data_IF_031535593837
#
_entry.id   IF_031535593837
#
_cell.length_a   1.000
_cell.length_b   1.000
_cell.length_c   1.000
_cell.angle_alpha   90.00
_cell.angle_beta   90.00
_cell.angle_gamma   90.00
#
_symmetry.space_group_name_H-M   'P 1'
#
loop_
_entity.id
_entity.type
_entity.pdbx_description
1 polymer ?
#
# COMPACT_ATOMS: atom_id res chain seq x y z
N UNK A 1 10.10 -22.65 18.25
CA UNK A 1 8.66 -21.44 18.00
C UNK A 1 7.32 -22.02 18.19
N UNK A 2 6.13 -21.74 18.82
CA UNK A 2 5.36 -22.31 18.58
C UNK A 2 4.37 -21.56 17.67
N UNK A 3 3.50 -22.55 16.83
CA UNK A 3 2.39 -21.67 15.84
C UNK A 3 1.57 -21.05 16.28
N UNK A 4 1.87 -19.56 15.64
CA UNK A 4 0.28 -18.80 16.46
C UNK A 4 -0.73 -18.96 16.49
N UNK A 5 -1.67 -19.25 17.22
CA UNK A 5 -3.27 -19.13 17.28
C UNK A 5 -3.71 -18.23 16.09
N UNK A 6 -5.67 -18.51 15.97
CA UNK A 6 -6.19 -18.04 14.87
C UNK A 6 -6.21 -16.56 15.51
N UNK A 7 -6.89 -16.77 16.75
CA UNK A 7 -6.69 -15.37 16.92
C UNK A 7 -5.74 -14.75 16.94
N UNK A 8 -4.57 -14.81 17.92
CA UNK A 8 -2.95 -14.02 17.34
C UNK A 8 -3.32 -13.63 15.74
N UNK A 9 -3.17 -14.58 14.81
CA UNK A 9 -3.23 -14.35 13.34
C UNK A 9 -4.25 -13.15 13.10
N UNK A 10 -5.62 -13.08 13.27
CA UNK A 10 -6.55 -12.25 13.10
C UNK A 10 -5.80 -11.07 13.78
N UNK A 11 -5.64 -10.78 15.10
CA UNK A 11 -5.08 -9.62 15.77
C UNK A 11 -3.73 -8.96 14.40
N UNK A 12 -3.39 -9.94 14.26
CA UNK A 12 -2.06 -9.42 13.43
C UNK A 12 -2.63 -8.25 12.15
N UNK A 13 -3.25 -9.39 11.44
CA UNK A 13 -3.94 -9.35 9.98
C UNK A 13 -4.49 -7.62 10.20
N UNK A 14 -5.52 -7.39 11.43
CA UNK A 14 -6.26 -5.99 11.72
C UNK A 14 -5.40 -5.14 12.13
N UNK A 15 -4.17 -5.39 12.76
CA UNK A 15 -3.07 -4.53 13.13
C UNK A 15 -2.53 -3.79 11.86
N UNK A 16 -2.31 -4.82 11.09
CA UNK A 16 -1.00 -4.02 9.87
C UNK A 16 -2.29 -3.62 8.29
N UNK A 17 -3.40 -4.28 8.59
CA UNK A 17 -4.98 -3.18 7.91
C UNK A 17 -4.61 -2.23 8.62
N UNK A 18 -4.34 -1.43 9.72
CA UNK A 18 -4.49 -0.22 10.12
C UNK A 18 -3.34 0.68 9.87
N UNK A 19 -1.56 -0.27 10.10
CA UNK A 19 -0.75 0.16 9.19
C UNK A 19 -0.77 0.62 8.09
N UNK A 20 -1.32 -0.55 7.27
CA UNK A 20 -1.56 0.17 5.96
C UNK A 20 -2.04 1.14 5.25
N UNK A 21 -3.27 1.39 6.59
CA UNK A 21 -4.45 3.00 6.02
C UNK A 21 -3.35 3.62 6.70
N UNK A 22 -2.55 3.75 7.38
CA UNK A 22 -1.98 4.91 8.11
C UNK A 22 -0.52 5.49 7.13
N UNK A 23 -0.41 4.28 6.08
CA UNK A 23 1.17 4.21 5.34
C UNK A 23 0.44 5.23 3.87
N UNK A 24 -0.55 4.54 3.64
CA UNK A 24 -1.14 5.14 2.59
C UNK A 24 -1.99 6.34 2.80
N UNK A 25 -2.21 6.80 3.71
CA UNK A 25 -3.25 8.13 4.48
C UNK A 25 -2.10 8.72 4.13
N UNK A 26 -0.67 8.86 4.92
CA UNK A 26 -0.10 9.82 4.69
C UNK A 26 1.01 9.82 2.74
N UNK A 27 0.42 8.95 2.08
CA UNK A 27 0.71 9.10 0.96
C UNK A 27 -0.03 9.80 0.23
N UNK A 28 -1.46 9.83 0.57
CA UNK A 28 -2.22 10.75 -0.55
C UNK A 28 -2.10 11.81 0.38
N UNK A 29 -1.95 12.31 1.19
CA UNK A 29 -1.85 13.53 2.45
C UNK A 29 -0.35 14.78 1.22
N UNK A 30 1.05 13.24 1.20
CA UNK A 30 1.94 13.83 0.65
C UNK A 30 1.55 14.27 -0.77
N UNK A 31 0.75 13.79 -1.63
CA UNK A 31 0.30 13.97 -3.18
C UNK A 31 -0.58 15.41 -2.67
N UNK A 32 -1.54 16.09 -2.04
CA UNK A 32 -2.19 17.24 -1.55
C UNK A 32 -0.91 17.71 -1.37
N UNK A 33 -0.13 17.55 -0.45
CA UNK A 33 0.90 18.46 -0.06
C UNK A 33 1.58 19.22 -1.48
N UNK A 34 2.38 18.48 -2.44
CA UNK A 34 2.95 18.89 -3.62
C UNK A 34 2.06 19.47 -4.24
N UNK A 35 0.65 19.23 -3.96
CA UNK A 35 -0.11 19.72 -5.36
C UNK A 35 -0.65 18.43 -6.66
N UNK A 36 -1.56 17.95 -6.20
CA UNK A 36 -2.30 17.00 -7.10
C UNK A 36 -1.97 17.36 -8.90
N UNK A 37 -1.41 18.38 -9.30
CA UNK A 37 -0.89 18.17 -11.01
C UNK A 37 0.75 18.07 -10.66
N UNK A 38 1.59 18.12 -9.50
CA UNK A 38 2.88 17.67 -9.81
C UNK A 38 2.88 15.60 -10.20
N UNK A 39 1.81 15.09 -10.11
CA UNK A 39 1.73 13.83 -10.55
C UNK A 39 1.34 13.43 -11.76
N UNK A 40 1.22 12.73 -13.15
CA UNK A 40 0.84 12.52 -13.99
C UNK A 40 -0.82 12.07 -13.90
N UNK A 41 -1.70 12.60 -14.63
CA UNK A 41 -3.19 12.34 -14.58
C UNK A 41 -3.42 10.65 -14.17
N UNK A 42 -2.70 9.66 -15.25
CA UNK A 42 -2.75 8.53 -15.56
C UNK A 42 -2.28 8.04 -13.52
N UNK A 43 -1.14 8.37 -13.18
CA UNK A 43 -0.78 7.99 -11.96
C UNK A 43 -2.02 8.25 -10.44
N UNK A 44 -2.74 9.67 -10.75
CA UNK A 44 -3.90 10.02 -9.86
C UNK A 44 -4.93 8.94 -10.04
N UNK A 45 -5.30 8.97 -11.31
CA UNK A 45 -6.44 8.01 -11.59
C UNK A 45 -5.97 6.18 -10.93
N UNK A 46 -4.74 5.68 -11.55
CA UNK A 46 -4.30 4.57 -10.77
C UNK A 46 -4.23 4.59 -9.10
N UNK A 47 -3.43 5.80 -8.83
CA UNK A 47 -3.83 5.86 -7.05
C UNK A 47 -5.24 5.83 -6.39
N UNK A 48 -5.95 6.45 -7.28
CA UNK A 48 -7.40 6.71 -6.63
C UNK A 48 -8.32 4.96 -7.04
N UNK A 49 -7.88 4.46 -7.70
CA UNK A 49 -8.86 3.32 -8.22
C UNK A 49 -7.55 2.33 -6.95
N UNK A 50 -6.48 1.96 -6.91
CA UNK A 50 -5.64 1.24 -5.80
C UNK A 50 -6.21 1.64 -4.25
N UNK A 51 -6.33 3.15 -3.91
CA UNK A 51 -7.16 3.66 -2.79
C UNK A 51 -8.34 3.16 -2.75
N UNK A 52 -9.40 2.80 -3.63
CA UNK A 52 -10.51 1.63 -3.46
C UNK A 52 -10.23 0.51 -3.13
N UNK A 53 -9.57 -0.56 -3.51
CA UNK A 53 -8.75 -1.54 -3.32
C UNK A 53 -8.31 -1.99 -1.80
N UNK A 54 -7.39 -1.11 -1.48
CA UNK A 54 -7.07 -0.70 0.08
C UNK A 54 -8.39 -0.55 1.07
N UNK A 55 -9.21 0.51 0.90
CA UNK A 55 -9.83 0.86 1.48
C UNK A 55 -11.00 -0.90 1.98
N UNK A 56 -11.51 -1.29 0.29
CA UNK A 56 -12.64 -2.67 0.60
C UNK A 56 -11.39 -3.45 1.46
N UNK A 57 -10.04 -3.94 1.49
CA UNK A 57 -9.19 -4.94 1.72
C UNK A 57 -9.28 -4.73 3.05
N UNK A 58 -8.57 -3.60 3.55
CA UNK A 58 -8.76 -2.99 5.21
C UNK A 58 -10.06 -2.98 5.66
N UNK A 59 -10.93 -2.70 5.53
CA UNK A 59 -12.85 -2.88 5.69
C UNK A 59 -13.12 -4.70 6.19
N UNK A 60 -12.86 -5.44 4.94
CA UNK A 60 -12.92 -6.58 4.95
C UNK A 60 -12.17 -7.47 5.96
N UNK A 61 -10.61 -7.15 6.40
CA UNK A 61 -9.70 -7.07 7.16
C UNK A 61 -10.61 -6.96 8.93
N UNK A 62 -11.01 -5.73 9.09
CA UNK A 62 -11.09 -5.15 10.44
C UNK A 62 -12.53 -6.02 10.29
N UNK A 63 -13.61 -6.25 9.61
CA UNK A 63 -14.97 -6.94 9.67
C UNK A 63 -14.70 -8.48 10.18
N UNK A 64 -13.36 -8.79 10.27
CA UNK A 64 -12.90 -10.29 10.11
C UNK A 64 -13.57 -11.29 8.89
N UNK A 65 -13.96 -10.88 7.58
CA UNK A 65 -14.43 -11.37 6.93
C UNK A 65 -13.56 -12.33 6.33
N UNK A 66 -13.79 -13.82 6.02
CA UNK A 66 -13.33 -15.00 5.62
C UNK A 66 -12.33 -14.93 4.50
N UNK A 67 -12.32 -14.01 3.48
CA UNK A 67 -11.87 -13.72 2.23
C UNK A 67 -10.88 -12.53 2.53
N UNK A 68 -10.67 -11.77 3.49
CA UNK A 68 -9.78 -10.59 4.27
C UNK A 68 -8.51 -11.01 3.82
N UNK A 69 -7.94 -12.56 4.53
CA UNK A 69 -6.42 -12.75 4.00
C UNK A 69 -6.01 -12.66 2.36
N UNK A 70 -6.99 -13.39 1.74
CA UNK A 70 -6.86 -13.52 -0.01
C UNK A 70 -6.30 -11.61 -0.37
N UNK A 71 -7.58 -11.06 0.25
CA UNK A 71 -7.61 -9.63 -0.12
C UNK A 71 -6.42 -8.59 0.58
N UNK A 72 -5.47 -9.10 1.57
CA UNK A 72 -4.77 -8.62 2.18
C UNK A 72 -3.17 -8.88 1.06
N UNK A 73 -3.37 -10.09 0.76
CA UNK A 73 -2.06 -10.65 -0.10
C UNK A 73 -2.20 -9.62 -1.24
N UNK A 74 -3.13 -9.56 -2.15
CA UNK A 74 -3.67 -8.57 -3.38
C UNK A 74 -3.13 -7.63 -3.29
N UNK A 75 -3.51 -7.32 -2.06
CA UNK A 75 -3.59 -5.93 -2.44
C UNK A 75 -2.13 -5.22 -1.82
N UNK A 76 -1.68 -5.61 -0.86
CA UNK A 76 -0.42 -5.23 -0.20
C UNK A 76 0.73 -5.81 -1.34
N UNK A 77 0.76 -6.76 -2.00
CA UNK A 77 1.61 -6.97 -3.31
C UNK A 77 1.72 -5.93 -4.07
N UNK A 78 0.41 -5.53 -4.71
CA UNK A 78 -0.01 -5.09 -5.85
C UNK A 78 0.09 -3.64 -5.69
N UNK A 79 0.05 -3.40 -4.39
CA UNK A 79 0.66 -1.46 -4.05
C UNK A 79 1.69 -1.82 -3.87
N UNK A 80 2.49 -2.76 -3.75
CA UNK A 80 3.89 -2.27 -3.15
C UNK A 80 4.77 -2.90 -4.86
N UNK A 81 3.84 -3.35 -5.43
CA UNK A 81 4.89 -3.27 -7.67
C UNK A 81 4.27 -1.84 -8.04
N UNK A 82 2.72 -1.49 -7.30
CA UNK A 82 2.48 -0.22 -8.47
C UNK A 82 3.19 0.74 -7.99
N UNK A 83 3.49 1.05 -6.41
CA UNK A 83 4.41 2.00 -6.00
C UNK A 83 5.64 2.16 -6.57
N UNK A 84 6.49 0.74 -6.32
CA UNK A 84 7.91 0.90 -6.75
C UNK A 84 7.72 1.22 -8.23
N UNK A 85 7.07 0.94 -8.85
CA UNK A 85 7.17 1.19 -10.55
C UNK A 85 6.61 2.82 -10.40
N UNK A 86 6.10 3.30 -10.24
CA UNK A 86 5.72 4.51 -10.22
C UNK A 86 6.64 5.39 -9.39
N UNK A 87 7.14 5.12 -8.80
CA UNK A 87 8.03 6.33 -7.83
C UNK A 87 9.65 5.77 -7.72
N UNK A 88 9.62 4.45 -7.83
CA UNK A 88 11.28 3.90 -7.18
C UNK A 88 11.67 3.87 -8.27
N UNK A 89 11.38 3.51 -9.53
CA UNK A 89 12.20 3.23 -10.76
C UNK A 89 12.42 4.64 -12.19
N UNK A 90 13.44 4.85 -12.20
CA UNK A 90 14.16 5.79 -13.54
C UNK A 90 12.35 5.68 -14.24
N UNK A 91 12.25 7.11 -15.01
CA UNK A 91 11.26 7.00 -15.88
C UNK A 91 11.49 6.53 -17.20
N UNK A 92 10.80 5.24 -17.26
CA UNK A 92 10.58 4.38 -18.82
C UNK A 92 9.17 4.81 -19.40
N UNK A 93 8.28 5.01 -18.55
CA UNK A 93 7.25 5.86 -19.39
C UNK A 93 6.48 6.63 -18.42
N UNK A 94 6.43 7.75 -18.50
CA UNK A 94 6.64 8.62 -17.86
C UNK A 94 5.11 9.47 -17.63
N UNK A 95 3.94 9.01 -18.13
CA UNK A 95 2.64 9.19 -18.23
C UNK A 95 2.14 8.50 -17.21
N UNK A 96 2.91 7.57 -17.03
CA UNK A 96 2.71 6.30 -15.56
C UNK A 96 3.47 6.31 -14.27
N UNK A 97 4.48 7.18 -14.75
CA UNK A 97 5.10 7.18 -13.31
C UNK A 97 5.51 8.59 -12.82
N UNK A 98 5.73 8.74 -11.73
CA UNK A 98 6.05 9.88 -10.82
C UNK A 98 7.37 9.89 -10.03
N UNK A 99 8.36 9.61 -11.00
CA UNK A 99 9.52 8.71 -10.30
C UNK A 99 9.96 10.06 -9.62
N UNK A 100 10.86 9.43 -8.54
CA UNK A 100 11.29 10.36 -7.67
C UNK A 100 13.02 10.24 -7.61
N UNK A 101 13.55 9.39 -8.72
CA UNK A 101 14.76 8.95 -9.03
C UNK A 101 15.27 9.78 -10.59
N UNK A 102 14.59 9.98 -11.55
CA UNK A 102 14.72 10.75 -12.86
C UNK A 102 13.70 11.79 -12.89
N UNK A 103 14.02 13.07 -13.40
CA UNK A 103 13.41 14.53 -13.50
C UNK A 103 11.83 14.02 -13.92
N UNK A 104 11.11 15.24 -13.56
CA UNK A 104 11.30 16.26 -13.50
C UNK A 104 11.02 16.16 -11.90
N UNK A 105 10.69 15.44 -10.79
CA UNK A 105 10.76 15.63 -9.52
C UNK A 105 10.01 16.38 -9.10
N UNK A 106 8.78 17.11 -9.55
CA UNK A 106 8.01 18.02 -9.01
C UNK A 106 7.66 18.38 -7.44
N UNK A 107 8.34 19.00 -7.00
CA UNK A 107 8.05 19.09 -5.29
C UNK A 107 8.21 17.73 -4.24
N UNK A 108 8.99 16.99 -4.92
CA UNK A 108 9.29 15.71 -4.10
C UNK A 108 10.48 16.09 -2.92
N UNK A 109 10.17 15.67 -1.66
CA UNK A 109 10.90 15.74 -0.70
C UNK A 109 10.93 14.87 0.10
N UNK A 110 11.48 14.91 1.27
CA UNK A 110 12.18 13.88 1.95
C UNK A 110 10.71 12.85 2.61
N UNK A 111 9.67 13.80 2.97
CA UNK A 111 7.83 13.32 3.16
C UNK A 111 7.57 12.43 2.49
N UNK A 112 7.98 13.08 0.91
CA UNK A 112 7.32 11.94 -0.34
C UNK A 112 8.18 10.75 -0.24
N UNK A 113 9.39 10.54 -0.12
CA UNK A 113 10.28 9.11 0.43
C UNK A 113 9.38 8.41 1.47
N UNK A 114 9.57 9.59 2.63
CA UNK A 114 8.96 8.38 3.90
C UNK A 114 7.56 7.68 3.88
N UNK A 115 6.68 8.54 3.18
CA UNK A 115 5.55 8.12 2.85
C UNK A 115 5.00 7.18 1.64
N UNK A 116 6.08 7.52 0.61
CA UNK A 116 6.01 5.86 -0.55
C UNK A 116 6.86 4.69 0.01
N UNK A 117 7.92 4.82 0.86
CA UNK A 117 8.54 3.71 1.47
C UNK A 117 7.47 2.96 2.45
N UNK A 118 6.93 4.10 3.33
CA UNK A 118 6.08 3.46 4.41
C UNK A 118 4.77 2.66 3.55
N UNK A 119 4.59 3.19 3.03
CA UNK A 119 3.39 2.62 1.76
C UNK A 119 3.57 1.48 1.58
N UNK A 120 4.94 1.00 0.97
CA UNK A 120 5.30 -0.03 0.27
C UNK A 120 5.27 -1.13 1.69
N UNK A 121 6.23 -0.67 2.27
CA UNK A 121 6.93 -1.49 4.03
C UNK A 121 5.20 -2.10 4.40
N UNK A 122 4.43 -1.12 4.82
CA UNK A 122 3.12 -1.49 5.40
C UNK A 122 2.14 -2.20 4.53
N UNK A 123 2.01 -2.49 3.68
CA UNK A 123 1.15 -2.64 2.24
C UNK A 123 1.82 -4.63 2.28
N UNK A 124 2.92 -4.84 2.32
CA UNK A 124 3.81 -5.91 2.32
C UNK A 124 3.74 -6.58 3.64
N UNK A 125 3.45 -6.02 5.07
CA UNK A 125 3.63 -6.39 5.73
C UNK A 125 2.19 -6.51 6.31
N UNK A 126 0.79 -6.25 5.69
CA UNK A 126 -0.34 -6.46 5.42
C UNK A 126 -0.36 -8.07 4.69
N UNK A 127 0.37 -7.92 3.50
CA UNK A 127 -0.04 -8.91 2.51
C UNK A 127 0.96 -10.60 3.38
N UNK A 128 1.76 -9.79 4.56
CA UNK A 128 2.49 -11.20 4.72
C UNK A 128 1.83 -11.50 6.22
N UNK A 129 0.80 -10.90 6.74
CA UNK A 129 -0.35 -10.97 7.91
C UNK A 129 -1.12 -11.80 7.28
N UNK A 130 -2.05 -11.61 6.06
CA UNK A 130 -2.58 -12.25 5.36
C UNK A 130 -2.04 -13.89 5.13
N UNK A 131 -1.01 -13.86 4.85
CA UNK A 131 -0.45 -15.47 4.21
C UNK A 131 -0.42 -16.23 5.57
N UNK A 132 0.33 -15.52 6.82
CA UNK A 132 -0.04 -16.04 7.97
C UNK A 132 -1.59 -16.28 8.46
N UNK A 133 -2.38 -15.76 8.08
CA UNK A 133 -3.52 -15.80 8.46
C UNK A 133 -4.07 -17.34 7.89
N UNK A 134 -3.99 -17.23 6.52
CA UNK A 134 -4.24 -18.63 5.80
C UNK A 134 -3.57 -19.53 6.07
N UNK A 135 -2.51 -19.59 6.32
CA UNK A 135 -1.68 -20.82 6.85
C UNK A 135 -1.97 -21.58 8.63
N UNK A 136 -2.25 -20.35 8.94
CA UNK A 136 -3.29 -20.80 10.62
C UNK A 136 -4.80 -21.39 10.57
N UNK A 137 -5.18 -21.16 9.38
CA UNK A 137 -6.55 -21.66 8.96
C UNK A 137 -6.77 -22.26 8.24
N UNK A 138 -5.53 -23.21 7.96
CA UNK A 138 -5.50 -24.30 6.64
C UNK A 138 -5.04 -25.98 7.42
#
# INVERSE_FOLDING_TARGET
>A
MSAPTIVQAQRFLRLTAWMFLLGWGLHVIDHLLRGMSASPMFVMAGGLIQGVIVIIAITMALRGQSRAPDLAIFTGVGSAIVFTYAHLLPNIWPNFQDSYLSGPRLNVTWFSWATALSEIGTGLLFAYAGLRAKRTAA
#
